data_IF_973327375507
#
_entry.id   IF_973327375507
#
_cell.length_a   1.000
_cell.length_b   1.000
_cell.length_c   1.000
_cell.angle_alpha   90.00
_cell.angle_beta   90.00
_cell.angle_gamma   90.00
#
_symmetry.space_group_name_H-M   'P 1'
#
loop_
_entity.id
_entity.type
_entity.pdbx_description
1 polymer ?
#
# COMPACT_ATOMS: atom_id res chain seq x y z
N UNK A 1 33.45 36.15 15.28
CA UNK A 1 32.58 34.72 14.32
C UNK A 1 31.98 33.87 14.95
N UNK A 2 30.72 33.73 15.21
CA UNK A 2 29.97 33.07 16.44
C UNK A 2 29.54 31.32 15.82
N UNK A 3 31.00 30.78 16.72
CA UNK A 3 30.84 29.36 16.46
C UNK A 3 29.50 28.46 16.22
N UNK A 4 29.06 28.22 15.11
CA UNK A 4 27.79 27.59 15.53
C UNK A 4 28.03 26.04 15.68
N UNK A 5 27.18 25.83 17.00
CA UNK A 5 27.10 24.28 18.06
C UNK A 5 27.62 23.46 17.10
N UNK A 6 27.72 22.42 17.48
CA UNK A 6 28.55 20.92 16.29
C UNK A 6 27.07 20.52 16.73
N UNK A 7 26.37 20.47 17.90
CA UNK A 7 25.03 19.50 17.99
C UNK A 7 24.29 20.22 17.19
N UNK A 8 23.36 21.90 16.98
CA UNK A 8 23.04 22.35 16.05
C UNK A 8 23.00 22.08 15.13
N UNK A 9 24.62 22.09 14.52
CA UNK A 9 24.78 22.00 13.03
C UNK A 9 24.36 20.02 12.51
N UNK A 10 24.72 19.61 13.89
CA UNK A 10 24.06 17.87 12.99
C UNK A 10 22.55 17.88 12.75
N UNK A 11 21.92 18.42 14.26
CA UNK A 11 20.24 18.38 13.68
C UNK A 11 19.97 19.20 12.87
N UNK A 12 20.46 20.35 12.27
CA UNK A 12 20.12 20.95 11.30
C UNK A 12 20.26 20.07 9.71
N UNK A 13 21.64 19.36 9.79
CA UNK A 13 21.68 18.34 8.90
C UNK A 13 20.66 16.98 8.63
N UNK A 14 20.62 16.49 10.03
CA UNK A 14 19.40 15.59 10.26
C UNK A 14 17.96 15.92 9.79
N UNK A 15 17.60 16.85 9.58
CA UNK A 15 16.15 17.64 9.57
C UNK A 15 16.22 18.11 7.75
N UNK A 16 17.52 18.33 7.47
CA UNK A 16 17.66 18.35 5.79
C UNK A 16 17.54 16.97 5.24
N UNK A 17 18.09 16.21 5.57
CA UNK A 17 18.19 14.76 5.27
C UNK A 17 16.71 14.22 5.31
N UNK A 18 16.07 14.73 6.08
CA UNK A 18 14.69 13.91 6.36
C UNK A 18 13.73 14.46 5.57
N UNK A 19 13.89 16.00 5.42
CA UNK A 19 12.84 16.88 4.12
C UNK A 19 13.33 16.23 2.93
N UNK A 20 14.97 16.10 2.44
CA UNK A 20 14.93 15.66 1.17
C UNK A 20 14.53 14.28 0.93
N UNK A 21 14.33 13.11 1.80
CA UNK A 21 14.19 11.84 1.69
C UNK A 21 12.42 11.98 1.43
N UNK A 22 11.66 13.02 2.30
CA UNK A 22 10.46 12.91 2.28
C UNK A 22 9.85 13.18 1.08
N UNK A 23 10.43 14.44 -0.18
CA UNK A 23 10.34 15.42 -0.89
C UNK A 23 10.73 13.99 -2.03
N UNK A 24 11.24 13.37 -1.96
CA UNK A 24 11.71 12.18 -3.17
C UNK A 24 10.50 10.88 -2.92
N UNK A 25 10.23 10.75 -1.61
CA UNK A 25 9.32 9.82 -1.39
C UNK A 25 7.82 9.93 -2.09
N UNK A 26 7.47 12.03 -1.63
CA UNK A 26 6.28 12.13 -2.09
C UNK A 26 6.23 12.98 -3.43
N UNK A 27 7.21 12.79 -4.20
CA UNK A 27 7.75 12.90 -5.97
C UNK A 27 7.16 11.47 -6.70
N UNK A 28 7.61 10.47 -5.96
CA UNK A 28 7.69 8.95 -5.93
C UNK A 28 5.92 8.88 -6.17
N UNK A 29 5.72 8.67 -5.05
CA UNK A 29 4.15 8.67 -5.02
C UNK A 29 3.14 9.70 -6.09
N UNK A 30 3.38 10.34 -6.02
CA UNK A 30 2.85 11.80 -7.16
C UNK A 30 3.29 11.07 -8.75
N UNK A 31 4.46 10.66 -8.98
CA UNK A 31 4.73 9.80 -10.47
C UNK A 31 3.79 8.55 -10.54
N UNK A 32 4.50 7.48 -9.73
CA UNK A 32 4.23 6.09 -9.56
C UNK A 32 2.00 6.13 -9.59
N UNK A 33 1.38 7.00 -8.44
CA UNK A 33 0.10 7.51 -8.78
C UNK A 33 -0.44 7.84 -9.94
N UNK A 34 0.27 8.13 -10.93
CA UNK A 34 -0.46 8.27 -12.25
C UNK A 34 -0.97 6.41 -13.05
N UNK A 35 -1.99 6.88 -14.16
CA UNK A 35 -2.60 5.57 -14.69
C UNK A 35 -1.06 4.76 -15.41
N UNK A 36 -0.23 5.69 -15.78
CA UNK A 36 1.20 5.17 -16.59
C UNK A 36 2.42 5.03 -15.89
N UNK A 37 2.07 5.40 -14.85
CA UNK A 37 3.24 5.33 -13.46
C UNK A 37 4.41 4.75 -13.66
N UNK A 38 4.07 3.20 -14.28
CA UNK A 38 5.01 2.18 -13.71
C UNK A 38 6.58 2.82 -14.99
N UNK A 39 6.17 3.47 -15.60
CA UNK A 39 7.37 4.11 -16.24
C UNK A 39 7.90 4.87 -15.96
N UNK A 40 7.78 5.48 -14.97
CA UNK A 40 8.63 6.45 -14.60
C UNK A 40 9.81 6.55 -14.00
N UNK A 41 11.08 7.07 -14.25
CA UNK A 41 12.67 7.03 -14.02
C UNK A 41 12.90 7.36 -13.37
N UNK A 42 14.05 7.24 -12.42
CA UNK A 42 14.86 8.01 -11.20
C UNK A 42 15.17 9.41 -11.61
N UNK A 43 15.15 10.13 -12.71
CA UNK A 43 15.49 11.23 -13.87
C UNK A 43 13.96 12.17 -13.20
N UNK A 44 12.80 11.38 -13.46
CA UNK A 44 11.74 12.29 -13.66
C UNK A 44 11.05 12.14 -11.88
N UNK A 45 11.17 11.46 -10.85
CA UNK A 45 11.39 11.68 -9.71
C UNK A 45 12.46 12.85 -9.16
N UNK A 46 13.41 12.84 -9.44
CA UNK A 46 14.37 14.03 -9.50
C UNK A 46 13.88 15.24 -9.67
N UNK A 47 13.77 15.26 -11.01
CA UNK A 47 12.97 16.61 -11.48
C UNK A 47 11.83 16.77 -10.89
N UNK A 48 10.79 16.38 -10.91
CA UNK A 48 9.18 16.22 -9.76
C UNK A 48 10.02 17.08 -8.33
N UNK A 49 11.04 16.27 -7.27
CA UNK A 49 11.35 16.37 -6.20
C UNK A 49 12.16 17.74 -6.20
N UNK A 50 13.11 18.50 -7.27
CA UNK A 50 13.82 19.54 -7.57
C UNK A 50 14.91 19.06 -6.90
N UNK A 51 15.65 17.87 -6.95
CA UNK A 51 16.76 17.65 -6.66
C UNK A 51 17.97 17.07 -7.80
N UNK A 52 19.14 17.37 -7.63
CA UNK A 52 20.04 16.95 -8.91
C UNK A 52 20.20 15.07 -8.86
N UNK A 53 20.25 13.93 -9.52
CA UNK A 53 20.33 13.08 -9.93
C UNK A 53 21.57 12.25 -8.09
N UNK A 54 22.88 12.93 -8.54
CA UNK A 54 22.95 12.50 -7.75
C UNK A 54 23.14 12.77 -6.31
N UNK A 55 21.97 13.53 -5.58
CA UNK A 55 21.21 13.76 -4.32
C UNK A 55 20.34 12.66 -4.28
N UNK A 56 19.53 12.44 -5.12
CA UNK A 56 19.18 10.88 -5.05
C UNK A 56 19.91 9.76 -4.77
N UNK A 57 21.01 9.49 -5.27
CA UNK A 57 21.76 8.44 -4.72
C UNK A 57 22.51 8.38 -3.31
N UNK A 58 22.57 9.58 -3.00
CA UNK A 58 22.78 9.77 -1.39
C UNK A 58 21.91 9.09 -0.57
N UNK A 59 20.45 8.73 -1.19
CA UNK A 59 19.47 8.05 -0.26
C UNK A 59 19.23 6.89 -0.47
N UNK A 60 18.95 6.50 -1.87
CA UNK A 60 18.83 5.43 -2.55
C UNK A 60 19.44 4.53 -3.25
N UNK A 61 20.20 3.53 -3.22
CA UNK A 61 21.24 2.59 -4.38
C UNK A 61 20.58 2.32 -5.39
N UNK A 62 19.36 2.80 -5.77
CA UNK A 62 18.17 3.09 -7.29
C UNK A 62 16.81 2.79 -6.79
N UNK A 63 16.12 2.67 -7.72
CA UNK A 63 14.56 2.80 -7.82
C UNK A 63 13.95 1.62 -6.86
N UNK A 64 14.49 0.68 -6.92
CA UNK A 64 13.60 -0.62 -6.17
C UNK A 64 13.88 -0.17 -4.67
N UNK A 65 14.92 0.38 -3.96
CA UNK A 65 14.47 0.44 -2.75
C UNK A 65 14.11 1.79 -2.06
N UNK A 66 13.60 2.58 -3.62
CA UNK A 66 12.71 4.04 -3.13
C UNK A 66 11.22 3.15 -3.32
N UNK A 67 10.86 2.44 -4.32
CA UNK A 67 9.70 1.77 -4.18
C UNK A 67 9.84 0.97 -2.82
N UNK A 68 10.50 0.07 -2.68
CA UNK A 68 10.04 -0.55 -1.41
C UNK A 68 9.91 0.17 -0.09
N UNK A 69 10.33 1.14 0.12
CA UNK A 69 9.98 2.37 1.38
C UNK A 69 8.47 2.87 0.52
N UNK A 70 8.18 3.51 -0.47
CA UNK A 70 7.09 3.57 -1.10
C UNK A 70 5.94 3.10 -0.29
N UNK A 71 6.05 1.67 -1.54
CA UNK A 71 4.78 0.47 -0.63
C UNK A 71 4.77 0.59 0.79
N UNK A 72 5.65 0.74 1.97
CA UNK A 72 6.01 0.10 2.76
C UNK A 72 4.88 1.13 3.47
N UNK A 73 5.40 2.52 3.41
CA UNK A 73 4.38 3.40 3.40
C UNK A 73 3.43 3.66 3.21
N UNK A 74 2.82 2.96 2.02
CA UNK A 74 1.36 3.34 1.45
C UNK A 74 0.53 2.08 2.33
N UNK A 75 1.23 1.29 2.40
CA UNK A 75 0.62 -0.09 3.14
C UNK A 75 0.37 0.21 4.41
N UNK A 76 1.26 0.52 5.31
CA UNK A 76 1.42 0.81 6.87
C UNK A 76 0.32 1.09 7.69
N UNK A 77 -0.37 2.73 7.27
CA UNK A 77 -1.33 2.82 7.90
C UNK A 77 -2.58 2.27 7.26
N UNK A 78 -2.68 2.06 6.13
CA UNK A 78 -3.48 1.52 5.71
C UNK A 78 -3.81 -0.07 6.70
N UNK A 79 -2.81 -0.81 6.32
CA UNK A 79 -2.97 -2.37 7.33
C UNK A 79 -3.09 -2.06 8.77
N UNK A 80 -2.73 -0.80 9.36
CA UNK A 80 -2.87 -0.86 10.94
C UNK A 80 -4.14 -0.07 11.36
N UNK A 81 -5.29 -0.04 10.46
CA UNK A 81 -6.48 1.00 10.09
C UNK A 81 -7.15 -0.56 10.60
N UNK A 82 -7.22 -1.34 9.14
CA UNK A 82 -7.75 -2.76 8.68
C UNK A 82 -7.70 -3.62 10.01
N UNK A 83 -6.29 -4.06 10.28
CA UNK A 83 -5.92 -4.45 11.36
C UNK A 83 -6.80 -4.71 12.75
N UNK A 84 -7.06 -3.28 13.05
CA UNK A 84 -7.85 -2.92 14.53
C UNK A 84 -9.25 -3.67 14.00
N UNK A 85 -9.77 -4.08 12.94
CA UNK A 85 -11.43 -4.04 12.68
C UNK A 85 -10.93 -5.61 12.46
N UNK A 86 -10.47 -6.16 11.38
CA UNK A 86 -9.94 -7.68 11.67
C UNK A 86 -10.15 -8.31 13.14
N UNK A 87 -9.39 -8.06 13.65
CA UNK A 87 -8.83 -8.48 14.86
C UNK A 87 -10.52 -8.52 15.96
N UNK A 88 -10.93 -8.17 15.42
CA UNK A 88 -12.54 -8.27 16.28
C UNK A 88 -13.61 -9.42 15.52
N UNK A 89 -12.76 -9.48 14.23
CA UNK A 89 -13.79 -10.85 13.21
C UNK A 89 -13.63 -12.57 13.83
N UNK A 90 -14.49 -13.02 14.28
CA UNK A 90 -14.29 -14.39 14.90
C UNK A 90 -13.02 -15.34 13.88
N UNK A 91 -13.11 -15.20 12.36
CA UNK A 91 -12.41 -16.56 12.29
C UNK A 91 -11.40 -16.05 10.50
N UNK A 92 -10.66 -16.63 10.52
CA UNK A 92 -9.70 -16.33 8.92
C UNK A 92 -10.80 -16.33 7.99
N UNK A 93 -11.54 -17.10 7.80
CA UNK A 93 -12.59 -16.70 6.64
C UNK A 93 -13.22 -15.13 6.88
N UNK A 94 -13.46 -14.41 7.64
CA UNK A 94 -14.19 -13.46 7.64
C UNK A 94 -12.78 -11.80 7.69
N UNK A 95 -11.71 -12.34 8.36
CA UNK A 95 -10.74 -11.64 8.20
C UNK A 95 -10.75 -11.78 6.57
N UNK A 96 -10.36 -12.90 6.16
CA UNK A 96 -9.81 -12.61 4.71
C UNK A 96 -10.66 -12.10 3.55
N UNK A 97 -11.80 -12.54 3.67
CA UNK A 97 -13.26 -11.41 3.28
C UNK A 97 -12.72 -10.23 3.24
N UNK A 98 -12.79 -9.25 4.75
CA UNK A 98 -13.05 -8.23 5.10
C UNK A 98 -11.37 -7.50 4.17
N UNK A 99 -10.70 -8.28 4.52
CA UNK A 99 -9.49 -7.89 4.20
C UNK A 99 -9.31 -7.39 2.96
N UNK A 100 -9.36 -8.19 1.77
CA UNK A 100 -9.83 -8.49 0.28
C UNK A 100 -10.44 -7.24 0.04
N UNK A 101 -11.96 -6.63 0.55
CA UNK A 101 -12.74 -6.07 0.19
C UNK A 101 -12.79 -4.24 0.67
N UNK A 102 -11.85 -4.42 1.85
CA UNK A 102 -11.49 -2.70 2.10
C UNK A 102 -9.93 -2.68 1.48
N UNK A 103 -9.31 -3.22 1.21
CA UNK A 103 -8.66 -3.26 -0.08
C UNK A 103 -8.78 -2.71 -0.79
N UNK A 104 -9.64 -3.54 -1.75
CA UNK A 104 -10.06 -3.18 -3.15
C UNK A 104 -11.58 -2.00 -3.39
N UNK A 105 -11.94 -1.18 -1.80
CA UNK A 105 -12.94 -0.09 -1.73
C UNK A 105 -12.12 0.96 -1.93
N UNK A 106 -10.97 0.66 -1.27
CA UNK A 106 -9.76 1.44 -0.61
C UNK A 106 -9.26 2.26 -2.29
N UNK A 107 -8.89 0.99 -3.20
CA UNK A 107 -8.38 1.04 -4.36
C UNK A 107 -9.60 2.27 -5.48
N UNK A 108 -10.97 1.59 -5.32
CA UNK A 108 -11.55 2.79 -5.87
C UNK A 108 -11.76 4.23 -5.04
N UNK A 109 -11.93 4.09 -3.86
CA UNK A 109 -12.04 5.35 -3.59
C UNK A 109 -10.89 6.52 -3.44
N UNK A 110 -9.98 5.67 -3.65
CA UNK A 110 -8.31 6.84 -3.52
C UNK A 110 -7.43 5.90 -5.29
N UNK A 111 -8.04 6.56 -6.30
CA UNK A 111 -7.52 5.88 -7.20
C UNK A 111 -5.66 6.46 -7.30
N UNK A 112 -5.48 7.64 -6.78
CA UNK A 112 -4.03 7.48 -6.93
C UNK A 112 -3.04 6.95 -5.98
N UNK A 113 -3.68 6.04 -4.71
CA UNK A 113 -2.90 5.46 -4.03
C UNK A 113 -3.04 3.75 -4.57
N UNK A 114 -4.57 3.68 -4.94
CA UNK A 114 -4.58 2.36 -5.80
C UNK A 114 -3.02 2.07 -7.04
N UNK A 115 -3.31 3.01 -7.88
CA UNK A 115 -2.08 3.46 -8.73
C UNK A 115 -0.76 3.22 -8.44
N UNK A 116 -0.54 3.65 -6.81
CA UNK A 116 0.67 4.06 -6.83
C UNK A 116 1.37 2.52 -6.39
N UNK A 117 0.16 2.03 -5.48
CA UNK A 117 0.62 0.74 -5.22
C UNK A 117 1.03 -0.36 -6.55
N UNK A 118 -0.12 -0.75 -7.00
CA UNK A 118 -0.25 -1.37 -8.23
C UNK A 118 1.49 -1.19 -9.37
N UNK A 119 1.96 0.39 -9.21
CA UNK A 119 2.68 0.84 -10.52
C UNK A 119 4.38 0.51 -9.55
N UNK A 120 4.44 0.73 -8.21
CA UNK A 120 5.57 0.11 -7.42
C UNK A 120 5.67 -1.17 -7.05
N UNK A 121 4.59 -2.35 -7.39
CA UNK A 121 5.05 -3.27 -7.34
C UNK A 121 6.05 -3.74 -8.28
N UNK A 122 7.04 -3.88 -8.12
CA UNK A 122 8.43 -4.19 -8.72
C UNK A 122 9.19 -5.50 -7.87
N UNK A 123 9.86 -6.15 -8.68
CA UNK A 123 10.66 -7.59 -8.22
C UNK A 123 9.53 -8.28 -8.22
N UNK A 124 10.02 -9.58 -6.65
CA UNK A 124 9.34 -10.34 -6.33
C UNK A 124 7.89 -10.09 -5.32
N UNK A 125 7.88 -8.75 -5.23
CA UNK A 125 6.56 -8.84 -3.62
C UNK A 125 5.98 -7.76 -4.40
N UNK A 126 4.68 -8.39 -4.38
CA UNK A 126 3.28 -7.67 -4.74
C UNK A 126 3.08 -7.06 -3.26
N UNK A 127 2.93 -5.49 -3.88
CA UNK A 127 2.18 -4.72 -2.80
C UNK A 127 3.37 -4.72 -1.37
N UNK A 128 4.78 -5.40 -1.35
CA UNK A 128 5.57 -5.02 -0.41
C UNK A 128 5.43 -6.25 0.56
N UNK A 129 6.82 -6.34 0.96
CA UNK A 129 7.15 -8.16 2.26
C UNK A 129 6.35 -7.26 2.88
N UNK A 130 6.03 -6.35 3.86
CA UNK A 130 5.23 -6.46 5.47
C UNK A 130 3.64 -6.97 5.19
N UNK A 131 3.25 -6.97 3.58
CA UNK A 131 1.85 -7.39 3.24
C UNK A 131 2.09 -8.96 2.86
N UNK A 132 2.95 -9.05 1.95
CA UNK A 132 2.81 -10.56 1.66
C UNK A 132 2.91 -11.71 3.36
N UNK A 133 3.57 -11.11 4.08
CA UNK A 133 4.05 -11.48 5.51
C UNK A 133 2.73 -12.19 6.16
N UNK A 134 2.14 -10.60 6.20
CA UNK A 134 0.82 -10.29 6.99
C UNK A 134 -0.42 -11.51 6.39
N UNK A 135 -0.29 -11.93 4.87
CA UNK A 135 -1.37 -12.49 4.25
C UNK A 135 -0.63 -13.91 4.38
N UNK A 136 0.31 -14.49 4.22
CA UNK A 136 1.12 -15.78 5.09
C UNK A 136 1.19 -15.92 6.07
N UNK A 137 0.91 -15.25 6.74
CA UNK A 137 0.48 -15.86 8.64
C UNK A 137 -1.04 -15.82 8.44
N UNK A 138 -2.09 -14.88 7.86
CA UNK A 138 -3.39 -15.54 8.02
C UNK A 138 -3.72 -16.35 6.94
N UNK A 139 -3.04 -17.24 5.91
CA UNK A 139 -3.82 -18.24 5.39
C UNK A 139 -3.32 -19.15 5.88
N UNK A 140 -1.65 -19.20 6.90
CA UNK A 140 -1.46 -20.10 7.73
C UNK A 140 -2.63 -20.27 8.93
N UNK A 141 -2.91 -19.27 9.47
CA UNK A 141 -3.71 -19.72 10.58
C UNK A 141 -4.97 -20.18 9.91
N UNK A 142 -5.08 -19.60 9.14
CA UNK A 142 -7.05 -20.77 8.33
C UNK A 142 -6.85 -21.97 8.38
N UNK A 143 -5.40 -22.68 7.68
CA UNK A 143 -5.27 -24.21 7.35
C UNK A 143 -5.13 -24.70 9.07
N UNK A 144 -4.40 -24.04 9.78
CA UNK A 144 -4.14 -24.59 11.30
C UNK A 144 -5.50 -24.67 11.97
N UNK A 145 -6.44 -23.73 11.59
CA UNK A 145 -7.66 -23.92 12.32
C UNK A 145 -8.77 -25.15 11.28
N UNK A 146 -8.10 -25.30 10.62
CA UNK A 146 -9.47 -26.07 9.25
C UNK A 146 -9.92 -25.46 8.77
N UNK A 147 -10.25 -24.15 8.73
CA UNK A 147 -11.21 -23.20 7.65
C UNK A 147 -10.44 -22.85 6.31
N UNK A 148 -8.91 -23.32 5.98
CA UNK A 148 -8.82 -23.34 4.88
C UNK A 148 -8.41 -24.59 4.50
N UNK A 149 -8.22 -25.16 3.12
CA UNK A 149 -8.02 -26.43 2.54
C UNK A 149 -6.67 -26.54 1.29
N UNK A 150 -6.16 -26.08 1.55
CA UNK A 150 -4.97 -25.45 0.84
C UNK A 150 -3.61 -26.78 1.14
N UNK A 151 -2.82 -27.21 0.00
CA UNK A 151 -1.11 -27.64 0.25
C UNK A 151 -0.38 -27.15 0.92
N UNK A 152 -0.45 -25.93 1.41
CA UNK A 152 0.83 -24.60 1.83
C UNK A 152 -0.21 -23.56 1.37
N UNK A 153 0.57 -22.36 2.57
CA UNK A 153 0.13 -21.09 2.86
C UNK A 153 0.70 -20.56 1.72
N UNK A 154 1.54 -20.71 1.50
CA UNK A 154 2.28 -19.89 0.02
C UNK A 154 1.30 -19.51 -1.05
N UNK A 155 0.72 -21.12 -1.17
CA UNK A 155 -0.46 -21.17 -2.60
C UNK A 155 -1.42 -19.94 -2.15
N UNK A 156 -2.23 -20.32 -0.86
CA UNK A 156 -2.94 -18.95 -0.48
C UNK A 156 -2.40 -18.06 -0.80
N UNK A 157 -1.36 -17.52 -0.44
CA UNK A 157 -0.78 -16.16 -0.49
C UNK A 157 -0.98 -16.06 -2.11
N UNK A 158 -0.18 -16.30 -2.79
CA UNK A 158 -0.48 -16.18 -4.07
C UNK A 158 -1.56 -15.74 -4.72
N UNK A 159 -2.51 -16.85 -4.56
CA UNK A 159 -3.95 -16.27 -4.88
C UNK A 159 -4.59 -15.70 -4.41
N UNK A 160 -4.61 -14.79 -3.11
CA UNK A 160 -5.05 -13.68 -2.44
C UNK A 160 -4.42 -12.41 -2.90
N UNK A 161 -3.59 -12.29 -2.86
CA UNK A 161 -2.49 -11.57 -3.49
C UNK A 161 -2.31 -11.12 -5.26
N UNK A 162 -2.06 -11.93 -5.94
CA UNK A 162 -2.48 -11.83 -7.20
C UNK A 162 -3.62 -12.36 -7.65
N UNK A 163 -4.66 -12.20 -7.31
CA UNK A 163 -6.44 -12.06 -7.82
C UNK A 163 -6.95 -10.83 -7.22
N UNK A 164 -6.02 -9.68 -5.95
CA UNK A 164 -6.33 -8.92 -5.78
C UNK A 164 -5.54 -7.82 -6.37
N UNK A 165 -4.31 -8.06 -6.78
CA UNK A 165 -3.48 -6.92 -7.71
C UNK A 165 -4.14 -7.03 -8.82
N UNK A 166 -5.07 -8.24 -9.78
CA UNK A 166 -5.35 -8.27 -10.87
C UNK A 166 -6.89 -7.49 -10.75
N UNK A 167 -7.42 -7.76 -9.63
CA UNK A 167 -8.75 -7.03 -9.86
C UNK A 167 -8.83 -5.04 -9.20
N UNK A 168 -7.56 -4.90 -8.63
CA UNK A 168 -6.93 -3.97 -8.45
C UNK A 168 -6.81 -2.80 -9.90
N UNK A 169 -6.36 -3.93 -10.98
CA UNK A 169 -6.15 -2.73 -12.12
C UNK A 169 -7.07 -2.92 -13.05
N UNK A 170 -8.48 -3.96 -12.84
CA UNK A 170 -9.42 -3.77 -12.65
C UNK A 170 -10.18 -2.64 -12.83
N UNK A 171 -10.64 -2.65 -11.57
CA UNK A 171 -10.88 -1.33 -11.33
C UNK A 171 -10.31 0.08 -11.15
N UNK A 172 -9.28 0.31 -11.72
CA UNK A 172 -8.50 1.31 -11.29
C UNK A 172 -8.63 2.03 -13.01
N UNK A 173 -8.72 0.89 -14.05
CA UNK A 173 -9.05 1.13 -14.88
C UNK A 173 -10.44 0.88 -16.01
N UNK A 174 -11.33 0.91 -15.53
CA UNK A 174 -12.83 1.57 -15.96
C UNK A 174 -14.10 1.02 -15.02
N UNK A 175 -15.68 0.97 -15.07
CA UNK A 175 -16.49 0.89 -14.19
C UNK A 175 -16.54 -0.41 -14.03
N UNK A 176 -16.72 -1.16 -13.24
CA UNK A 176 -16.61 -2.52 -12.71
C UNK A 176 -18.66 -2.51 -12.13
N UNK A 177 -19.15 -3.39 -11.47
CA UNK A 177 -20.14 -3.66 -10.84
C UNK A 177 -20.15 -3.62 -9.80
N UNK A 178 -21.38 -3.24 -8.77
CA UNK A 178 -21.04 -2.22 -8.06
C UNK A 178 -20.20 -3.21 -6.15
N UNK A 179 -20.87 -4.46 -6.87
CA UNK A 179 -19.95 -5.67 -5.80
C UNK A 179 -19.41 -6.65 -6.41
N UNK A 180 -18.38 -5.31 -7.22
CA UNK A 180 -17.21 -6.10 -7.38
C UNK A 180 -15.94 -6.95 -6.41
N UNK A 181 -16.05 -6.09 -5.81
CA UNK A 181 -14.80 -6.59 -4.74
C UNK A 181 -15.80 -7.60 -3.48
N UNK A 182 -17.02 -7.92 -3.53
CA UNK A 182 -17.54 -8.89 -2.87
C UNK A 182 -17.53 -9.99 -3.90
N UNK A 183 -17.78 -10.35 -4.91
CA UNK A 183 -17.71 -11.28 -5.85
C UNK A 183 -16.04 -11.55 -5.96
N UNK A 184 -15.16 -10.90 -5.96
CA UNK A 184 -13.78 -11.31 -5.99
C UNK A 184 -13.29 -12.06 -4.77
N UNK A 185 -13.90 -11.36 -3.55
CA UNK A 185 -13.52 -11.87 -2.05
C UNK A 185 -14.11 -13.12 -2.26
N UNK A 186 -15.59 -13.50 -2.88
CA UNK A 186 -16.14 -14.97 -2.64
C UNK A 186 -15.96 -15.78 -3.48
N UNK A 187 -14.39 -15.57 -4.70
CA UNK A 187 -14.18 -16.71 -5.65
C UNK A 187 -12.81 -17.17 -4.78
N UNK A 188 -12.19 -16.01 -4.29
CA UNK A 188 -11.23 -16.12 -3.69
C UNK A 188 -11.00 -17.40 -2.49
N UNK A 189 -12.19 -16.77 -1.67
CA UNK A 189 -12.62 -17.97 -0.33
C UNK A 189 -13.16 -19.59 -0.82
N UNK A 190 -13.44 -19.41 -1.93
CA UNK A 190 -13.48 -20.67 -2.60
C UNK A 190 -12.22 -21.36 -3.52
N UNK A 191 -11.59 -20.56 -3.62
CA UNK A 191 -10.22 -20.98 -4.23
C UNK A 191 -9.65 -21.62 -2.89
N UNK A 192 -9.48 -21.00 -1.67
CA UNK A 192 -8.97 -21.09 -0.23
C UNK A 192 -10.04 -22.23 0.33
N UNK A 193 -10.82 -22.79 -0.57
CA UNK A 193 -11.38 -24.36 0.28
C UNK A 193 -12.40 -24.19 1.23
N UNK A 194 -12.87 -22.83 0.93
CA UNK A 194 -14.25 -22.29 1.84
C UNK A 194 -15.27 -22.79 0.75
N UNK A 195 -16.90 -23.04 1.30
CA UNK A 195 -17.67 -23.62 0.76
C UNK A 195 -18.62 -22.69 0.28
N UNK A 196 -18.88 -23.03 -0.67
CA UNK A 196 -20.08 -21.81 -1.63
C UNK A 196 -21.13 -21.04 -1.21
N UNK A 197 -21.65 -21.49 0.10
CA UNK A 197 -22.73 -20.55 0.87
C UNK A 197 -22.01 -20.14 1.97
N UNK A 198 -20.68 -20.61 2.66
CA UNK A 198 -19.81 -19.73 3.60
C UNK A 198 -19.24 -18.68 2.84
N UNK A 199 -18.88 -19.04 1.66
CA UNK A 199 -18.01 -18.24 1.35
C UNK A 199 -18.97 -16.58 0.37
N UNK A 200 -20.17 -17.18 -0.12
CA UNK A 200 -21.28 -15.99 -0.33
C UNK A 200 -21.63 -15.19 0.67
N UNK A 201 -22.43 -15.92 1.78
CA UNK A 201 -22.47 -15.02 3.09
C UNK A 201 -21.78 -14.07 3.61
N UNK A 202 -20.21 -14.87 3.79
CA UNK A 202 -19.30 -14.05 4.06
C UNK A 202 -18.48 -12.84 3.37
N UNK A 203 -18.31 -12.68 1.91
CA UNK A 203 -18.32 -11.90 0.83
C UNK A 203 -19.69 -10.75 1.13
N UNK A 204 -20.89 -11.01 1.35
CA UNK A 204 -21.39 -9.84 1.70
C UNK A 204 -22.12 -9.14 2.66
N UNK A 205 -21.44 -9.60 3.91
CA UNK A 205 -21.75 -9.39 5.27
C UNK A 205 -20.87 -7.74 5.12
N UNK A 206 -21.86 -6.53 5.83
CA UNK A 206 -21.98 -5.72 5.97
C UNK A 206 -19.73 -5.31 6.69
N UNK A 207 -19.25 -4.16 6.13
CA UNK A 207 -18.13 -3.80 6.37
C UNK A 207 -18.29 -2.97 7.13
N UNK A 208 -17.47 -2.64 8.84
CA UNK A 208 -17.47 -1.64 9.82
C UNK A 208 -17.07 -0.83 8.89
N UNK A 209 -17.13 0.81 8.59
CA UNK A 209 -16.58 2.14 8.17
C UNK A 209 -15.40 2.23 9.10
N UNK A 210 -14.31 2.27 8.08
CA UNK A 210 -12.90 2.80 8.61
C UNK A 210 -12.62 3.95 8.70
N UNK A 211 -12.03 4.59 9.59
CA UNK A 211 -11.94 6.05 10.23
C UNK A 211 -10.96 6.69 8.61
N UNK A 212 -11.39 7.65 8.11
CA UNK A 212 -10.34 8.75 6.70
C UNK A 212 -8.94 7.86 7.22
N UNK A 213 -8.85 7.25 6.16
CA UNK A 213 -6.80 6.78 6.62
C UNK A 213 -5.78 7.61 6.47
N UNK A 214 -5.05 7.75 7.71
CA UNK A 214 -4.08 9.07 7.55
C UNK A 214 -3.05 8.45 6.13
N UNK A 215 -3.20 7.72 5.22
CA UNK A 215 -2.13 7.53 3.84
C UNK A 215 -2.67 8.11 2.92
N UNK A 216 -3.93 8.94 3.19
CA UNK A 216 -4.15 9.57 2.21
C UNK A 216 -3.48 11.02 2.36
N UNK A 217 -3.00 11.39 3.72
CA UNK A 217 -2.14 12.84 3.85
C UNK A 217 -0.80 12.26 2.86
N UNK A 218 -0.39 11.23 2.67
CA UNK A 218 0.96 11.62 1.36
C UNK A 218 0.12 12.63 0.43
N UNK A 219 0.97 13.30 0.19
CA UNK A 219 1.10 14.60 -1.02
C UNK A 219 0.25 15.72 -0.48
N UNK A 220 -0.17 16.12 1.08
CA UNK A 220 -0.84 16.83 1.40
C UNK A 220 0.17 17.87 2.19
N UNK A 221 1.00 16.85 2.96
CA UNK A 221 2.10 17.68 3.55
C UNK A 221 2.82 18.36 2.95
N UNK A 222 3.53 18.36 1.76
CA UNK A 222 4.56 18.77 1.57
C UNK A 222 3.92 20.13 0.61
N UNK A 223 3.22 20.10 0.22
CA UNK A 223 2.28 21.37 -0.20
C UNK A 223 2.16 22.74 0.72
N UNK A 224 2.02 21.88 1.91
CA UNK A 224 1.89 23.30 3.00
C UNK A 224 3.43 24.03 3.35
N UNK A 225 4.32 23.25 2.64
CA UNK A 225 6.00 23.35 3.44
C UNK A 225 6.11 23.93 2.49
N UNK A 226 5.90 24.29 1.34
CA UNK A 226 6.15 25.04 -0.21
C UNK A 226 5.76 26.01 -0.13
N UNK A 227 4.25 26.63 0.66
CA UNK A 227 3.42 27.89 0.21
C UNK A 227 4.18 28.70 1.41
N UNK A 228 4.70 27.83 2.59
CA UNK A 228 5.22 29.04 3.71
C UNK A 228 6.67 29.55 3.41
N UNK A 229 8.24 28.50 2.26
CA UNK A 229 9.07 29.41 2.15
C UNK A 229 8.67 30.17 0.85
N UNK A 230 7.55 30.53 0.67
CA UNK A 230 7.53 31.54 -0.88
C UNK A 230 7.01 32.69 -0.22
N UNK A 231 7.17 33.25 0.91
CA UNK A 231 6.49 34.19 1.69
C UNK A 231 7.69 34.54 2.64
N UNK A 232 8.99 34.43 2.33
CA UNK A 232 9.52 35.05 3.32
C UNK A 232 11.00 35.39 2.51
#
# INVERSE_FOLDING_TARGET
MARIDPVRRAKIGRERRRLTRARLLDSAFRMFGRTHGRNTRIEDICAEAGVARGTFYTYYKGLEPLLQELSRQLTRDFNREVHVVLRKLPDAVERTSAAIRYFLHATVAYPRWGWALVNSSVGRYLYGAALERLALASIQEGIDTGEFSLPGAEVGRDIVLGAGFAASITLLRGPTPPDYAEQVARQLLIGLGVSRIRASRVATRRLQTLPAPAFMTLGVRGASASAQSQRR
#
